data_IF_607355925546
#
_entry.id   IF_607355925546
#
_cell.length_a   1.000
_cell.length_b   1.000
_cell.length_c   1.000
_cell.angle_alpha   90.00
_cell.angle_beta   90.00
_cell.angle_gamma   90.00
#
_symmetry.space_group_name_H-M   'P 1'
#
loop_
_entity.id
_entity.type
_entity.pdbx_description
1 polymer ?
#
# COMPACT_ATOMS: atom_id res chain seq x y z
N UNK A 1 -13.20 30.75 17.82
CA UNK A 1 -14.24 29.78 18.08
C UNK A 1 -15.36 29.44 16.97
N UNK A 2 -15.16 30.38 15.55
CA UNK A 2 -15.84 30.01 14.46
C UNK A 2 -15.35 28.72 13.93
N UNK A 3 -13.12 28.62 13.94
CA UNK A 3 -12.55 27.80 13.58
C UNK A 3 -13.37 26.28 13.68
N UNK A 4 -13.85 25.82 15.27
CA UNK A 4 -13.90 24.91 15.64
C UNK A 4 -15.41 24.32 15.55
N UNK A 5 -16.22 25.26 14.68
CA UNK A 5 -17.41 24.93 14.21
C UNK A 5 -17.74 24.72 13.00
N UNK A 6 -16.53 25.18 12.23
CA UNK A 6 -16.81 24.84 10.42
C UNK A 6 -15.96 23.51 10.02
N UNK A 7 -15.00 23.03 11.18
CA UNK A 7 -13.97 21.69 10.68
C UNK A 7 -14.80 20.37 10.54
N UNK A 8 -16.14 20.02 10.85
CA UNK A 8 -16.52 18.87 10.64
C UNK A 8 -17.61 19.30 9.13
N UNK A 9 -18.41 19.96 9.45
CA UNK A 9 -18.83 20.25 8.01
C UNK A 9 -17.83 19.89 6.55
N UNK A 10 -16.57 21.02 6.87
CA UNK A 10 -16.18 21.08 5.69
C UNK A 10 -15.22 19.62 5.55
N UNK A 11 -14.78 19.19 6.68
CA UNK A 11 -14.60 17.73 6.32
C UNK A 11 -15.52 16.58 5.35
N UNK A 12 -16.77 17.08 6.07
CA UNK A 12 -18.10 15.83 5.42
C UNK A 12 -17.94 16.51 3.65
N UNK A 13 -17.61 18.04 3.66
CA UNK A 13 -17.58 18.10 2.43
C UNK A 13 -16.91 17.94 1.42
N UNK A 14 -15.52 17.84 1.87
CA UNK A 14 -14.33 17.04 1.28
C UNK A 14 -14.09 15.90 0.92
N UNK A 15 -15.04 14.57 1.85
CA UNK A 15 -14.98 13.69 1.73
C UNK A 15 -16.27 13.37 0.32
N UNK A 16 -17.44 13.99 0.65
CA UNK A 16 -18.36 14.07 -0.36
C UNK A 16 -17.96 14.67 -1.91
N UNK A 17 -16.97 15.28 -1.89
CA UNK A 17 -16.23 15.58 -3.65
C UNK A 17 -15.64 14.81 -3.74
N UNK A 18 -14.81 13.70 -2.51
CA UNK A 18 -14.03 12.69 -3.34
C UNK A 18 -15.33 11.49 -3.85
N UNK A 19 -15.94 11.48 -3.63
CA UNK A 19 -17.28 10.84 -4.39
C UNK A 19 -17.47 10.75 -5.61
N UNK A 20 -16.85 12.27 -6.04
CA UNK A 20 -17.05 12.55 -7.46
C UNK A 20 -15.82 12.00 -7.91
N UNK A 21 -16.38 11.84 -9.66
CA UNK A 21 -14.93 11.59 -10.63
C UNK A 21 -13.86 12.65 -10.61
N UNK A 22 -14.17 14.20 -10.40
CA UNK A 22 -13.54 14.78 -10.37
C UNK A 22 -12.17 15.23 -9.65
N UNK A 23 -12.37 14.05 -8.53
CA UNK A 23 -11.05 13.81 -7.42
C UNK A 23 -10.15 12.78 -7.75
N UNK A 24 -9.03 12.76 -7.98
CA UNK A 24 -8.11 11.53 -7.86
C UNK A 24 -8.02 11.18 -6.78
N UNK A 25 -7.01 10.03 -6.62
CA UNK A 25 -6.72 9.31 -5.64
C UNK A 25 -5.50 10.16 -5.12
N UNK A 26 -4.39 10.70 -5.45
CA UNK A 26 -3.34 11.55 -5.12
C UNK A 26 -3.46 13.14 -4.60
N UNK A 27 -5.04 13.59 -5.30
CA UNK A 27 -5.36 14.68 -4.90
C UNK A 27 -6.40 14.53 -3.50
N UNK A 28 -6.83 13.28 -3.53
CA UNK A 28 -7.94 13.12 -1.94
C UNK A 28 -7.00 12.94 -0.71
N UNK A 29 -5.60 11.94 -1.02
CA UNK A 29 -4.90 11.99 0.09
C UNK A 29 -4.30 13.38 0.55
N UNK A 30 -3.96 14.14 -0.58
CA UNK A 30 -2.98 15.27 -0.19
C UNK A 30 -4.10 16.32 0.40
N UNK A 31 -5.20 16.42 0.03
CA UNK A 31 -6.80 17.55 0.79
C UNK A 31 -6.74 17.16 2.00
N UNK A 32 -6.70 15.32 2.22
CA UNK A 32 -6.94 14.49 3.75
C UNK A 32 -5.76 15.21 4.47
N UNK A 33 -4.62 14.95 4.29
CA UNK A 33 -3.29 15.40 5.29
C UNK A 33 -3.39 16.64 5.19
N UNK A 34 -3.95 17.75 4.48
CA UNK A 34 -3.23 19.08 4.78
C UNK A 34 -4.66 19.46 5.18
N UNK A 35 -5.95 18.88 5.13
CA UNK A 35 -6.61 19.32 6.07
C UNK A 35 -6.89 18.73 7.82
N UNK A 36 -5.99 17.69 7.99
CA UNK A 36 -5.41 17.68 9.25
C UNK A 36 -4.52 17.89 10.00
N UNK A 37 -3.27 18.36 8.89
CA UNK A 37 -2.24 19.39 9.73
C UNK A 37 -3.12 20.56 9.84
N UNK A 38 -3.73 21.16 9.16
CA UNK A 38 -4.30 22.73 9.24
C UNK A 38 -5.04 22.57 10.39
N UNK A 39 -6.53 21.67 10.58
CA UNK A 39 -7.49 21.88 10.98
C UNK A 39 -7.82 20.53 12.09
N UNK A 40 -6.71 19.91 11.95
CA UNK A 40 -6.83 18.47 12.62
C UNK A 40 -8.23 17.54 12.19
N UNK A 41 -8.10 16.08 12.28
CA UNK A 41 -9.39 15.48 12.04
C UNK A 41 -10.46 15.32 13.06
N UNK A 42 -11.92 15.73 12.76
CA UNK A 42 -12.75 15.82 13.87
C UNK A 42 -13.21 14.08 13.88
N UNK A 43 -12.85 13.51 12.82
CA UNK A 43 -13.00 12.28 13.18
C UNK A 43 -12.59 10.99 13.51
N UNK A 44 -11.39 11.37 13.91
CA UNK A 44 -9.56 10.44 13.91
C UNK A 44 -10.14 9.03 14.01
N UNK A 45 -10.55 8.57 15.18
CA UNK A 45 -11.46 7.20 15.61
C UNK A 45 -12.14 6.17 13.90
N UNK A 46 -13.35 7.51 13.73
CA UNK A 46 -13.82 6.77 12.69
C UNK A 46 -13.76 6.53 11.47
N UNK A 47 -12.74 7.76 11.29
CA UNK A 47 -11.69 7.58 9.83
C UNK A 47 -11.04 6.89 9.34
N UNK A 48 -10.55 6.56 10.73
CA UNK A 48 -9.31 5.54 10.63
C UNK A 48 -10.21 3.82 10.44
N UNK A 49 -11.20 3.86 11.23
CA UNK A 49 -12.12 2.91 11.03
C UNK A 49 -12.75 2.11 9.59
N UNK A 50 -13.15 3.41 9.40
CA UNK A 50 -13.75 3.63 7.87
C UNK A 50 -12.68 3.65 6.59
N UNK A 51 -11.77 3.85 6.65
CA UNK A 51 -10.22 3.58 6.28
C UNK A 51 -9.72 2.24 6.20
N UNK A 52 -10.02 1.73 6.64
CA UNK A 52 -9.52 0.26 7.26
C UNK A 52 -10.27 -0.99 6.38
N UNK A 53 -11.60 -0.68 6.82
CA UNK A 53 -13.18 -1.28 6.06
C UNK A 53 -12.72 -0.95 4.55
N UNK A 54 -13.84 0.38 4.18
CA UNK A 54 -13.41 1.24 3.00
C UNK A 54 -12.28 0.74 2.07
N UNK A 55 -10.93 0.15 2.11
CA UNK A 55 -9.69 -0.33 1.88
C UNK A 55 -10.00 -1.67 1.15
N UNK A 56 -10.38 -2.06 2.01
CA UNK A 56 -10.62 -4.01 1.96
C UNK A 56 -11.90 -4.11 0.70
N UNK A 57 -13.12 -3.58 1.07
CA UNK A 57 -13.99 -3.19 0.19
C UNK A 57 -13.39 -2.72 -1.55
N UNK A 58 -12.80 -1.90 -1.54
CA UNK A 58 -12.25 -1.24 -2.96
C UNK A 58 -11.15 -1.94 -3.27
N UNK A 59 -10.00 -2.95 -3.02
CA UNK A 59 -9.25 -3.19 -2.98
C UNK A 59 -10.40 -5.08 -3.35
N UNK A 60 -11.12 -5.49 -2.91
CA UNK A 60 -11.58 -7.10 -3.52
C UNK A 60 -13.02 -6.45 -4.25
N UNK A 61 -13.49 -5.22 -4.37
CA UNK A 61 -13.89 -4.60 -5.83
C UNK A 61 -13.19 -4.53 -6.85
N UNK A 62 -11.78 -3.84 -6.70
CA UNK A 62 -10.78 -3.96 -8.35
C UNK A 62 -10.82 -5.29 -8.68
N UNK A 63 -10.51 -6.29 -8.27
CA UNK A 63 -10.66 -7.45 -8.43
C UNK A 63 -11.73 -7.94 -9.75
N UNK A 64 -12.68 -7.65 -9.86
CA UNK A 64 -13.63 -7.59 -11.21
C UNK A 64 -13.09 -7.00 -12.51
N UNK A 65 -12.15 -6.34 -12.42
CA UNK A 65 -11.45 -5.74 -13.51
C UNK A 65 -10.47 -6.43 -13.85
N UNK A 66 -9.65 -7.38 -13.27
CA UNK A 66 -8.65 -8.16 -13.36
C UNK A 66 -8.96 -9.77 -14.03
N UNK A 67 -8.25 -9.99 -15.07
CA UNK A 67 -8.17 -11.58 -15.36
C UNK A 67 -7.23 -12.79 -14.90
N UNK A 68 -7.96 -13.61 -14.20
CA UNK A 68 -7.39 -14.47 -13.09
C UNK A 68 -5.98 -15.02 -13.79
N UNK A 69 -6.47 -15.55 -15.01
CA UNK A 69 -5.26 -16.34 -15.34
C UNK A 69 -3.86 -15.30 -16.00
N UNK A 70 -4.03 -13.94 -16.09
CA UNK A 70 -3.33 -12.96 -15.93
C UNK A 70 -2.36 -13.15 -14.86
N UNK A 71 -3.53 -13.19 -13.43
CA UNK A 71 -2.87 -13.61 -12.08
C UNK A 71 -1.97 -14.51 -12.31
N UNK A 72 -2.29 -15.51 -12.49
CA UNK A 72 -1.45 -16.50 -11.63
C UNK A 72 0.16 -16.36 -12.59
N UNK A 73 -0.43 -16.44 -13.84
CA UNK A 73 1.22 -16.20 -15.06
C UNK A 73 2.05 -15.28 -14.52
N UNK A 74 1.41 -14.43 -14.28
CA UNK A 74 2.12 -12.89 -13.26
C UNK A 74 2.83 -13.67 -11.76
N UNK A 75 2.17 -14.30 -11.55
CA UNK A 75 2.49 -14.65 -10.18
C UNK A 75 3.57 -15.78 -10.49
N UNK A 76 3.73 -16.62 -11.36
CA UNK A 76 4.30 -17.78 -11.67
C UNK A 76 5.93 -17.40 -12.21
N UNK A 77 5.52 -16.14 -12.88
CA UNK A 77 6.35 -15.48 -14.01
C UNK A 77 7.43 -14.71 -13.08
N UNK A 78 6.73 -14.09 -12.27
CA UNK A 78 7.41 -13.51 -10.72
C UNK A 78 7.34 -14.18 -9.63
N UNK A 79 7.84 -15.25 -9.59
CA UNK A 79 8.00 -15.82 -8.42
C UNK A 79 9.51 -15.60 -7.66
N UNK A 80 10.74 -16.29 -8.75
CA UNK A 80 11.98 -15.51 -8.45
C UNK A 80 12.17 -14.20 -7.72
N UNK A 81 11.71 -13.35 -8.90
CA UNK A 81 12.47 -11.76 -8.83
C UNK A 81 11.45 -11.07 -7.50
N UNK A 82 10.21 -12.01 -7.27
CA UNK A 82 9.30 -11.74 -6.09
C UNK A 82 10.56 -12.06 -4.36
N UNK A 83 10.96 -13.33 -4.62
CA UNK A 83 11.51 -13.85 -3.72
C UNK A 83 13.07 -12.93 -3.10
N UNK A 84 13.22 -13.22 -4.43
CA UNK A 84 15.00 -12.19 -4.42
C UNK A 84 14.75 -10.92 -3.71
N UNK A 85 14.13 -10.04 -4.64
CA UNK A 85 13.77 -8.74 -4.16
C UNK A 85 12.92 -8.53 -2.75
N UNK A 86 12.15 -9.04 -2.06
CA UNK A 86 11.58 -9.31 -0.75
C UNK A 86 12.96 -9.76 -0.05
N UNK A 87 13.25 -10.87 -0.15
CA UNK A 87 14.36 -11.29 0.72
C UNK A 87 15.44 -10.01 0.80
N UNK A 88 15.83 -9.57 -0.20
CA UNK A 88 16.59 -8.45 -0.42
C UNK A 88 16.58 -7.07 0.38
N UNK A 89 15.12 -7.04 0.20
CA UNK A 89 14.50 -5.97 0.95
C UNK A 89 14.81 -6.09 2.51
N UNK A 90 14.80 -7.01 3.44
CA UNK A 90 14.65 -7.75 4.54
C UNK A 90 15.98 -7.31 4.67
N UNK A 91 16.87 -7.87 4.09
CA UNK A 91 18.25 -8.24 4.18
C UNK A 91 18.58 -7.15 4.69
N UNK A 92 18.44 -5.85 3.71
CA UNK A 92 19.38 -5.07 3.80
C UNK A 92 19.02 -3.84 4.61
N UNK A 93 17.47 -4.09 4.84
CA UNK A 93 16.79 -3.76 5.90
C UNK A 93 16.78 -3.88 7.15
N UNK A 94 17.44 -5.37 7.42
CA UNK A 94 18.25 -5.91 8.97
C UNK A 94 19.47 -5.51 9.11
N UNK A 95 20.54 -4.93 8.01
CA UNK A 95 22.15 -4.01 8.12
C UNK A 95 21.55 -2.78 8.54
N UNK A 96 20.18 -2.20 8.06
CA UNK A 96 20.02 -0.28 8.38
C UNK A 96 19.41 -0.47 9.64
N UNK A 97 18.54 -1.63 10.10
CA UNK A 97 18.97 -1.98 11.55
C UNK A 97 19.42 -1.76 12.56
N UNK A 98 20.87 -2.21 12.11
CA UNK A 98 21.76 -2.40 12.84
C UNK A 98 22.81 -1.03 12.74
N UNK A 99 22.80 -0.81 11.57
CA UNK A 99 23.44 0.62 11.61
C UNK A 99 22.45 1.75 11.99
N UNK A 100 21.34 1.96 12.31
CA UNK A 100 21.27 2.92 12.75
C UNK A 100 20.53 2.63 13.97
N UNK A 101 20.87 1.65 14.97
CA UNK A 101 20.79 0.93 15.85
C UNK A 101 19.59 1.41 16.80
N UNK A 102 18.83 0.84 15.58
CA UNK A 102 16.78 0.74 15.82
C UNK A 102 16.65 -0.75 16.89
N UNK A 103 15.38 -0.31 17.32
CA UNK A 103 15.02 -1.53 18.21
C UNK A 103 14.50 -2.46 16.59
N UNK A 104 15.17 -3.90 17.51
CA UNK A 104 15.19 -5.01 16.49
C UNK A 104 14.06 -5.34 15.53
N UNK A 105 12.09 -5.08 16.54
CA UNK A 105 11.10 -5.38 16.18
C UNK A 105 10.82 -4.07 14.77
N UNK A 106 11.28 -2.79 15.40
CA UNK A 106 10.60 -1.79 14.61
C UNK A 106 11.58 -2.33 13.33
N UNK A 107 12.48 -2.29 13.14
CA UNK A 107 13.37 -2.22 12.30
C UNK A 107 12.62 -3.75 11.08
N UNK A 108 12.53 -4.86 12.33
CA UNK A 108 11.95 -5.94 10.82
C UNK A 108 10.32 -5.50 10.63
N UNK A 109 9.67 -4.77 11.37
CA UNK A 109 8.21 -4.29 10.80
C UNK A 109 8.48 -3.40 9.70
N UNK A 110 9.07 -2.76 9.47
CA UNK A 110 9.44 -1.31 8.39
C UNK A 110 9.99 -1.89 7.07
N UNK A 111 10.82 -3.29 7.07
CA UNK A 111 11.34 -3.87 5.97
C UNK A 111 10.52 -5.16 5.66
N UNK A 112 9.47 -5.56 6.46
CA UNK A 112 8.79 -6.58 6.24
C UNK A 112 7.63 -5.93 5.49
N UNK A 113 6.89 -5.04 6.06
CA UNK A 113 6.31 -3.71 5.57
C UNK A 113 6.55 -3.08 4.15
N UNK A 114 7.76 -2.82 4.17
CA UNK A 114 8.17 -2.24 2.68
C UNK A 114 8.43 -3.01 1.61
N UNK A 115 8.89 -4.90 1.56
CA UNK A 115 9.48 -5.64 1.35
C UNK A 115 7.47 -6.17 0.48
N UNK A 116 6.39 -6.21 1.26
CA UNK A 116 5.24 -7.01 0.29
C UNK A 116 4.29 -5.72 0.22
N UNK A 117 3.23 -5.77 1.22
CA UNK A 117 2.46 -5.10 1.22
C UNK A 117 1.83 -4.16 2.13
N UNK A 118 2.94 -3.34 2.97
CA UNK A 118 2.72 -2.52 3.45
C UNK A 118 2.44 -2.77 5.10
N UNK A 119 1.11 -2.30 5.42
CA UNK A 119 0.31 -2.66 6.22
C UNK A 119 -0.05 -3.67 6.86
N UNK A 120 -0.83 -5.06 5.79
CA UNK A 120 -1.10 -5.84 6.36
C UNK A 120 0.04 -6.54 6.47
N UNK A 121 1.40 -6.69 5.78
CA UNK A 121 2.94 -7.33 6.39
C UNK A 121 3.08 -7.31 7.51
N UNK A 122 3.15 -5.57 8.20
CA UNK A 122 3.05 -5.22 9.45
C UNK A 122 2.37 -5.90 10.71
N UNK A 123 1.03 -5.94 9.91
CA UNK A 123 -0.06 -7.08 11.07
C UNK A 123 0.27 -7.97 11.57
N UNK A 124 0.09 -9.07 10.42
CA UNK A 124 0.91 -10.38 10.61
C UNK A 124 2.04 -10.94 10.82
N UNK A 125 3.05 -10.05 10.54
CA UNK A 125 4.42 -10.23 11.56
C UNK A 125 4.47 -9.86 13.02
N UNK A 126 3.83 -8.71 13.37
CA UNK A 126 3.43 -8.03 14.70
C UNK A 126 3.31 -9.27 15.71
N UNK A 127 2.89 -10.42 15.67
CA UNK A 127 2.11 -11.00 16.68
C UNK A 127 3.28 -12.30 16.74
N UNK A 128 4.10 -12.39 15.55
CA UNK A 128 4.83 -13.68 15.13
C UNK A 128 5.90 -13.26 15.98
N UNK A 129 6.51 -11.96 15.84
CA UNK A 129 7.74 -11.29 16.04
C UNK A 129 7.71 -10.77 17.65
N UNK A 130 6.44 -10.93 18.11
CA UNK A 130 6.08 -10.21 19.64
C UNK A 130 6.46 -9.19 20.01
N UNK A 131 5.72 -8.47 18.80
CA UNK A 131 6.18 -6.59 19.08
C UNK A 131 5.32 -5.93 19.74
N UNK A 132 5.52 -4.68 20.27
CA UNK A 132 4.74 -4.13 21.10
C UNK A 132 4.17 -2.98 20.36
N UNK A 133 2.84 -2.82 20.99
CA UNK A 133 2.38 -1.71 20.41
C UNK A 133 2.58 -0.37 19.43
N UNK A 134 3.53 0.18 20.50
CA UNK A 134 4.64 1.59 20.46
C UNK A 134 5.07 0.86 18.60
N UNK A 135 5.69 -0.18 18.53
CA UNK A 135 6.65 -0.58 18.04
C UNK A 135 5.86 -0.21 16.43
N UNK A 136 4.63 -1.20 16.43
CA UNK A 136 3.83 -1.11 15.24
C UNK A 136 3.16 -0.30 14.88
N UNK A 137 3.13 0.79 15.80
CA UNK A 137 2.33 2.18 15.30
C UNK A 137 3.55 2.87 15.11
N UNK A 138 4.37 2.91 15.03
CA UNK A 138 5.93 3.74 14.54
C UNK A 138 6.49 3.12 13.21
N UNK A 139 6.20 1.60 12.88
CA UNK A 139 6.57 1.00 11.57
C UNK A 139 5.32 1.81 10.65
N UNK A 140 4.19 1.47 11.14
CA UNK A 140 2.59 1.35 10.52
C UNK A 140 2.29 3.06 9.97
N UNK A 141 2.78 4.17 10.61
CA UNK A 141 3.15 5.37 10.80
C UNK A 141 4.01 5.80 9.54
N UNK A 142 4.75 5.03 9.81
CA UNK A 142 6.36 5.74 8.18
C UNK A 142 5.54 5.06 7.35
N UNK A 143 5.35 3.86 6.96
CA UNK A 143 4.92 3.27 6.05
C UNK A 143 4.12 4.19 5.06
N UNK A 144 2.95 4.23 6.10
CA UNK A 144 1.91 4.88 5.78
C UNK A 144 2.06 6.52 4.99
N UNK A 145 3.39 7.20 5.78
CA UNK A 145 3.42 8.44 4.86
C UNK A 145 4.36 7.96 3.65
N UNK A 146 5.21 6.83 3.65
CA UNK A 146 6.03 6.80 2.48
C UNK A 146 5.05 6.22 1.44
N UNK A 147 4.10 6.02 1.69
CA UNK A 147 3.17 5.43 0.69
C UNK A 147 2.00 6.63 0.12
N UNK A 148 1.74 7.63 1.07
CA UNK A 148 1.64 8.92 0.04
C UNK A 148 2.19 9.80 -0.51
N UNK A 149 3.53 9.92 0.12
CA UNK A 149 4.70 10.22 -0.27
C UNK A 149 5.00 9.79 -1.89
N UNK A 150 5.26 8.11 -2.15
CA UNK A 150 4.52 7.47 -3.19
C UNK A 150 4.02 7.15 -4.22
N UNK A 151 2.94 7.61 -3.68
CA UNK A 151 1.29 8.22 -4.44
C UNK A 151 1.85 8.82 -5.43
N UNK A 152 2.27 10.20 -4.80
CA UNK A 152 2.26 11.55 -5.78
C UNK A 152 3.48 11.47 -6.72
N UNK A 153 4.65 10.91 -6.09
CA UNK A 153 6.11 11.03 -6.59
C UNK A 153 6.38 10.39 -7.67
N UNK A 154 5.52 8.77 -7.42
CA UNK A 154 6.01 7.84 -8.50
C UNK A 154 5.25 8.18 -9.93
N UNK A 155 4.52 8.99 -10.25
CA UNK A 155 3.97 9.13 -11.85
C UNK A 155 4.42 9.94 -12.18
N UNK A 156 5.06 10.95 -11.44
CA UNK A 156 6.05 11.99 -12.08
C UNK A 156 7.29 11.59 -12.32
N UNK A 157 8.55 10.65 -11.59
CA UNK A 157 9.02 10.28 -11.66
C UNK A 157 8.73 9.15 -12.97
N UNK A 158 7.95 8.79 -13.18
CA UNK A 158 8.07 7.62 -14.45
C UNK A 158 8.19 8.11 -15.58
N UNK A 159 6.94 9.43 -15.36
CA UNK A 159 6.62 10.45 -16.93
C UNK A 159 7.96 11.08 -17.16
N UNK A 160 8.71 11.66 -16.13
CA UNK A 160 10.52 12.10 -16.10
C UNK A 160 11.31 10.56 -17.13
N UNK A 161 10.97 9.91 -16.62
CA UNK A 161 11.96 8.72 -16.91
C UNK A 161 11.43 8.12 -18.76
N UNK A 162 10.11 8.71 -19.03
CA UNK A 162 9.24 8.19 -20.18
C UNK A 162 8.64 6.71 -19.90
N UNK A 163 8.63 5.84 -18.68
CA UNK A 163 8.37 4.70 -18.84
C UNK A 163 7.44 4.64 -19.57
N UNK A 164 7.12 3.49 -20.37
CA UNK A 164 5.47 2.56 -20.67
C UNK A 164 4.90 2.60 -19.57
N UNK A 165 3.71 2.24 -19.96
CA UNK A 165 2.56 1.94 -18.77
C UNK A 165 3.28 0.35 -18.49
N UNK A 166 3.49 -0.60 -18.76
CA UNK A 166 4.26 -1.83 -18.59
C UNK A 166 4.75 -1.48 -17.64
N UNK A 167 6.47 -1.16 -17.73
CA UNK A 167 7.36 -0.76 -16.82
C UNK A 167 6.72 0.40 -15.91
N UNK A 168 6.23 1.03 -15.43
CA UNK A 168 5.72 1.73 -14.61
C UNK A 168 5.05 0.89 -13.59
N UNK A 169 3.96 0.34 -14.45
CA UNK A 169 3.11 -0.48 -13.60
C UNK A 169 3.97 -1.59 -12.47
N UNK A 170 5.08 -1.88 -13.49
CA UNK A 170 5.81 -3.62 -12.82
C UNK A 170 6.85 -2.32 -11.43
N UNK A 171 7.23 -1.46 -11.53
CA UNK A 171 7.94 -0.27 -11.11
C UNK A 171 7.29 -0.12 -10.02
N UNK A 172 6.33 0.43 -10.00
CA UNK A 172 5.11 0.82 -9.08
C UNK A 172 4.94 -0.18 -7.22
N UNK A 173 4.59 -1.49 -8.33
CA UNK A 173 4.12 -2.44 -7.64
C UNK A 173 4.93 -2.89 -6.79
N UNK A 174 6.28 -2.96 -7.49
CA UNK A 174 7.63 -3.49 -6.59
C UNK A 174 8.27 -2.21 -5.52
N UNK A 175 8.17 -1.03 -5.65
CA UNK A 175 8.74 -0.54 -5.03
C UNK A 175 8.07 0.32 -4.17
N UNK A 176 6.29 0.60 -4.39
CA UNK A 176 5.76 1.44 -3.11
C UNK A 176 5.47 0.37 -2.50
N UNK A 177 5.19 0.65 -1.06
CA UNK A 177 4.78 -0.35 -0.15
C UNK A 177 3.92 -0.96 -0.02
N UNK A 178 2.13 -0.21 0.07
CA UNK A 178 1.21 -1.18 0.40
C UNK A 178 0.13 -0.89 -1.19
N UNK A 179 -0.94 -1.76 -1.60
CA UNK A 179 -2.01 -1.84 -2.62
C UNK A 179 -2.37 -0.52 -2.82
N UNK A 180 -3.00 0.14 -1.80
CA UNK A 180 -3.65 1.45 -1.89
C UNK A 180 -2.81 2.72 -2.43
N UNK A 181 -1.54 2.56 -2.56
CA UNK A 181 -1.03 4.16 -3.05
C UNK A 181 -0.20 3.44 -4.32
N UNK A 182 -0.40 2.03 -5.08
CA UNK A 182 0.38 1.59 -6.30
C UNK A 182 -1.18 1.50 -6.98
N UNK A 183 -2.28 1.52 -6.38
CA UNK A 183 -3.36 1.61 -7.71
C UNK A 183 -3.45 2.79 -7.86
N UNK A 184 -3.40 3.45 -6.55
CA UNK A 184 -3.90 5.35 -6.47
C UNK A 184 -2.83 5.35 -7.66
N UNK A 185 -1.09 5.26 -7.68
CA UNK A 185 -0.34 6.00 -8.87
C UNK A 185 -0.78 5.40 -10.29
N UNK A 186 -0.79 4.06 -10.19
CA UNK A 186 -0.75 3.38 -11.25
C UNK A 186 -2.08 4.00 -12.17
N UNK A 187 -3.44 4.11 -11.62
CA UNK A 187 -4.63 4.66 -11.83
C UNK A 187 -4.49 5.93 -12.66
N UNK A 188 -3.53 6.78 -12.10
CA UNK A 188 -3.14 7.89 -12.75
C UNK A 188 -2.42 7.57 -13.86
N UNK A 189 -1.44 6.80 -14.19
CA UNK A 189 -0.63 6.59 -15.10
C UNK A 189 -1.28 5.31 -16.59
N UNK A 190 -2.03 4.54 -16.17
CA UNK A 190 -2.77 4.53 -17.00
C UNK A 190 -3.44 2.87 -16.89
N UNK A 191 -4.78 2.29 -17.36
CA UNK A 191 -5.12 1.33 -17.50
C UNK A 191 -4.39 -0.03 -17.05
N UNK A 192 -3.45 -0.10 -18.19
CA UNK A 192 -2.34 -1.03 -18.29
C UNK A 192 -1.45 -1.00 -17.21
N UNK A 193 -0.91 0.00 -17.33
CA UNK A 193 0.02 0.15 -15.52
C UNK A 193 -0.73 0.10 -14.27
N UNK A 194 -2.01 0.03 -14.04
CA UNK A 194 -2.85 -0.40 -13.03
C UNK A 194 -3.00 -1.72 -13.19
N UNK A 195 -3.80 -2.31 -14.39
CA UNK A 195 -3.94 -3.51 -14.34
C UNK A 195 -2.56 -4.54 -14.02
N UNK A 196 -1.89 -4.28 -14.18
CA UNK A 196 0.03 -5.01 -14.42
C UNK A 196 0.11 -4.73 -12.63
N UNK A 197 0.36 -3.52 -12.48
CA UNK A 197 0.42 -3.04 -10.74
C UNK A 197 -0.29 -3.69 -9.53
N UNK A 198 -1.34 -3.75 -9.90
CA UNK A 198 -2.37 -4.22 -8.72
C UNK A 198 -2.09 -5.82 -8.91
N UNK A 199 -1.71 -6.64 -10.38
CA UNK A 199 -1.55 -8.01 -10.36
C UNK A 199 -0.34 -8.06 -9.33
N UNK A 200 0.57 -7.77 -9.95
CA UNK A 200 1.69 -7.87 -9.34
C UNK A 200 2.27 -7.87 -7.97
N UNK A 201 1.19 -6.98 -7.04
CA UNK A 201 1.23 -6.41 -5.82
C UNK A 201 0.13 -7.21 -5.26
N UNK A 202 -0.78 -7.79 -5.54
CA UNK A 202 -1.58 -8.51 -4.64
C UNK A 202 -1.00 -9.69 -4.77
N UNK A 203 -0.33 -10.80 -6.38
CA UNK A 203 0.53 -11.79 -5.84
C UNK A 203 1.44 -11.61 -4.76
N UNK A 204 2.37 -10.90 -4.49
CA UNK A 204 3.24 -10.65 -3.68
C UNK A 204 2.97 -10.23 -2.46
N UNK A 205 1.50 -9.80 -2.03
CA UNK A 205 0.98 -10.25 -0.82
C UNK A 205 0.49 -11.76 -0.30
N UNK A 206 0.73 -12.61 -1.43
CA UNK A 206 0.28 -13.84 -1.56
C UNK A 206 1.84 -14.46 -0.27
N UNK A 207 3.04 -13.53 -0.67
CA UNK A 207 4.34 -13.96 0.19
C UNK A 207 4.32 -13.52 1.75
N UNK A 208 3.61 -13.64 2.10
CA UNK A 208 2.96 -12.76 3.57
C UNK A 208 3.02 -13.83 4.05
N UNK A 209 2.32 -15.00 4.28
CA UNK A 209 2.07 -16.51 5.02
C UNK A 209 3.69 -16.88 5.20
N UNK A 210 4.03 -17.63 3.47
CA UNK A 210 5.64 -18.09 3.49
C UNK A 210 6.64 -17.68 4.36
N UNK A 211 6.68 -16.10 4.37
CA UNK A 211 7.77 -15.57 5.07
C UNK A 211 7.35 -15.45 6.51
N UNK A 212 5.88 -14.83 7.22
CA UNK A 212 5.28 -15.03 8.42
C UNK A 212 5.84 -16.22 8.98
N UNK A 213 5.56 -17.39 8.37
CA UNK A 213 5.64 -18.55 9.00
C UNK A 213 7.08 -19.24 9.03
N UNK A 214 8.09 -18.79 8.11
CA UNK A 214 9.55 -18.91 8.25
C UNK A 214 9.65 -17.98 9.28
N UNK A 215 9.09 -17.16 9.58
CA UNK A 215 10.06 -15.94 11.14
C UNK A 215 9.13 -16.73 12.36
N UNK A 216 8.23 -16.97 12.32
CA UNK A 216 7.37 -18.22 13.18
C UNK A 216 8.45 -19.03 13.69
N UNK A 217 9.01 -19.85 12.53
CA UNK A 217 9.70 -20.67 12.91
C UNK A 217 11.29 -20.79 13.70
N UNK A 218 11.51 -19.93 13.07
CA UNK A 218 13.19 -19.15 13.64
C UNK A 218 12.92 -18.47 15.24
N UNK A 219 11.49 -18.14 14.91
CA UNK A 219 11.12 -17.52 16.31
C UNK A 219 10.86 -18.31 17.39
N UNK A 220 10.46 -19.48 17.59
CA UNK A 220 9.86 -20.33 18.00
C UNK A 220 8.06 -19.86 18.55
N UNK A 221 7.91 -19.52 17.56
CA UNK A 221 6.55 -19.05 18.01
C UNK A 221 5.13 -19.79 17.56
N UNK A 222 4.06 -20.39 18.23
CA UNK A 222 2.64 -20.63 17.91
C UNK A 222 2.09 -19.59 17.24
N UNK A 223 2.22 -18.56 17.17
CA UNK A 223 1.51 -17.47 16.26
C UNK A 223 1.18 -17.96 15.02
N UNK A 224 -0.26 -18.19 14.80
CA UNK A 224 -0.08 -18.43 12.74
C UNK A 224 -0.26 -16.80 12.27
N UNK A 225 0.36 -16.55 11.22
CA UNK A 225 -0.14 -15.44 10.05
C UNK A 225 -1.74 -15.83 9.99
N UNK A 226 -1.67 -14.33 10.05
CA UNK A 226 -3.55 -14.18 9.58
C UNK A 226 -3.20 -14.04 8.25
N UNK A 227 -4.19 -14.77 6.91
CA UNK A 227 -4.30 -14.29 5.73
C UNK A 227 -5.54 -13.14 5.62
N UNK A 228 -4.91 -12.23 4.93
CA UNK A 228 -5.69 -10.82 5.13
C UNK A 228 -6.90 -11.20 4.21
N UNK A 229 -7.79 -11.41 4.51
CA UNK A 229 -9.44 -11.89 3.72
C UNK A 229 -9.61 -10.96 2.42
N UNK A 230 -8.98 -9.93 2.42
CA UNK A 230 -9.48 -8.88 1.42
C UNK A 230 -8.59 -9.28 0.33
N UNK A 231 -7.32 -10.33 0.36
CA UNK A 231 -6.59 -10.88 -0.97
C UNK A 231 -7.59 -11.80 -1.30
N UNK A 232 -8.27 -13.19 -0.43
CA UNK A 232 -9.05 -13.71 -0.61
C UNK A 232 -10.14 -13.42 -1.69
N UNK A 233 -10.59 -12.40 -1.17
CA UNK A 233 -12.18 -11.26 -1.89
C UNK A 233 -11.47 -10.76 -3.05
N UNK A 234 -10.62 -10.37 -3.12
CA UNK A 234 -9.95 -9.85 -4.87
C UNK A 234 -9.54 -11.26 -5.85
N UNK A 235 -9.05 -12.22 -5.27
CA UNK A 235 -9.06 -13.31 -6.05
C UNK A 235 -10.07 -14.17 -6.29
N UNK A 236 -11.30 -14.05 -6.06
CA UNK A 236 -12.53 -14.77 -5.89
C UNK A 236 -12.89 -13.96 -7.33
N UNK A 237 -12.91 -11.88 -6.85
CA UNK A 237 -13.62 -11.77 -7.87
C UNK A 237 -12.96 -11.63 -9.20
N UNK A 238 -11.68 -11.73 -9.50
CA UNK A 238 -11.07 -11.81 -10.94
C UNK A 238 -11.45 -13.15 -11.21
N UNK A 239 -11.29 -14.18 -10.49
CA UNK A 239 -12.33 -15.56 -11.11
C UNK A 239 -13.45 -15.65 -11.15
N UNK A 240 -14.32 -14.72 -10.95
CA UNK A 240 -15.61 -14.30 -11.21
C UNK A 240 -15.53 -13.69 -12.36
N UNK A 241 -15.31 -12.86 -12.37
CA UNK A 241 -14.65 -11.90 -13.55
C UNK A 241 -14.32 -12.51 -14.68
N UNK A 242 -13.17 -13.36 -14.62
CA UNK A 242 -12.70 -14.37 -15.54
C UNK A 242 -13.70 -15.24 -16.29
N UNK A 243 -14.31 -16.04 -15.10
CA UNK A 243 -14.92 -17.22 -15.76
C UNK A 243 -16.19 -17.17 -15.71
N UNK A 244 -17.18 -15.52 -15.46
CA UNK A 244 -18.59 -15.59 -15.88
C UNK A 244 -18.92 -14.38 -16.44
N UNK A 245 -18.42 -13.99 -17.89
CA UNK A 245 -17.59 -13.29 -18.25
C UNK A 245 -19.08 -12.05 -19.19
N UNK A 246 -20.57 -13.35 -18.58
CA UNK A 246 -21.28 -12.71 -19.26
C UNK A 246 -22.53 -11.33 -18.85
N UNK A 247 -22.01 -11.21 -17.38
CA UNK A 247 -22.25 -10.65 -16.59
C UNK A 247 -21.03 -9.04 -16.63
N UNK A 248 -20.03 -8.94 -17.80
CA UNK A 248 -19.02 -7.93 -17.65
C UNK A 248 -19.62 -6.60 -17.24
N UNK A 249 -20.87 -6.03 -17.85
CA UNK A 249 -21.35 -4.82 -17.19
C UNK A 249 -21.71 -4.72 -15.89
N UNK A 250 -22.11 -5.67 -14.97
CA UNK A 250 -21.93 -5.27 -13.40
C UNK A 250 -20.54 -5.56 -13.45
N UNK A 251 -19.76 -6.18 -13.34
CA UNK A 251 -18.21 -6.53 -12.76
C UNK A 251 -17.63 -4.88 -13.30
N UNK A 252 -17.74 -4.15 -14.47
CA UNK A 252 -17.46 -2.65 -14.79
C UNK A 252 -17.98 -2.08 -13.61
N UNK A 253 -19.27 -1.92 -13.13
CA UNK A 253 -20.37 -1.00 -12.14
C UNK A 253 -19.33 -0.88 -10.96
N UNK A 254 -18.98 -2.51 -10.72
CA UNK A 254 -18.54 -2.26 -9.87
C UNK A 254 -17.28 -2.31 -9.57
N UNK A 255 -16.05 -2.18 -10.20
CA UNK A 255 -14.86 -1.68 -10.72
C UNK A 255 -15.05 -0.20 -10.70
N UNK A 256 -15.60 0.59 -11.05
CA UNK A 256 -16.51 2.09 -11.16
C UNK A 256 -16.47 2.55 -9.60
N UNK A 257 -16.98 1.78 -8.83
CA UNK A 257 -17.75 1.72 -7.56
C UNK A 257 -16.32 1.80 -6.57
N UNK A 258 -15.11 0.34 -6.67
CA UNK A 258 -14.52 0.37 -6.11
C UNK A 258 -13.27 1.34 -6.38
N UNK A 259 -13.33 1.86 -7.58
CA UNK A 259 -12.38 3.07 -7.60
C UNK A 259 -12.53 4.25 -7.05
N UNK A 260 -13.82 4.67 -6.68
CA UNK A 260 -14.65 5.86 -6.07
C UNK A 260 -14.02 5.25 -4.50
N UNK A 261 -14.65 4.24 -3.82
CA UNK A 261 -13.96 3.62 -2.60
C UNK A 261 -12.92 4.10 -2.43
N UNK A 262 -12.29 3.98 -3.14
CA UNK A 262 -10.60 4.06 -2.97
C UNK A 262 -10.17 5.39 -3.12
N UNK A 263 -10.37 5.95 -3.71
CA UNK A 263 -10.24 7.80 -3.54
C UNK A 263 -11.05 8.09 -2.13
N UNK A 264 -12.22 7.98 -2.04
CA UNK A 264 -12.66 8.52 -0.68
C UNK A 264 -11.79 7.49 0.77
N UNK A 265 -11.39 6.47 0.41
CA UNK A 265 -10.12 6.03 1.52
C UNK A 265 -8.71 6.53 1.61
N UNK A 266 -8.21 7.21 0.41
CA UNK A 266 -7.16 7.85 0.33
C UNK A 266 -7.34 9.04 1.01
N UNK A 267 -8.60 9.73 0.95
CA UNK A 267 -8.83 10.69 2.01
C UNK A 267 -9.14 10.49 3.55
N UNK A 268 -9.42 9.63 3.81
CA UNK A 268 -9.72 9.27 4.81
C UNK A 268 -8.29 8.90 5.31
N UNK A 269 -7.34 8.37 4.97
CA UNK A 269 -5.90 7.82 5.00
C UNK A 269 -5.16 9.26 5.45
N UNK A 270 -5.36 10.25 4.50
CA UNK A 270 -4.67 11.11 4.26
C UNK A 270 -5.03 12.61 5.80
N UNK A 271 -6.44 11.77 5.81
CA UNK A 271 -6.37 12.56 7.05
C UNK A 271 -6.44 12.08 8.69
N UNK A 272 -5.66 10.82 8.46
CA UNK A 272 -5.17 10.34 9.26
C UNK A 272 -3.32 10.48 9.97
N UNK A 273 -2.94 11.08 8.92
CA UNK A 273 -1.78 11.73 8.80
C UNK A 273 -1.35 13.57 9.55
N UNK A 274 -1.29 12.92 11.09
CA UNK A 274 -0.83 14.04 11.68
C UNK A 274 0.45 14.04 12.19
N UNK A 275 0.83 15.58 12.50
CA UNK A 275 2.23 15.72 13.18
C UNK A 275 2.58 14.75 13.75
N UNK A 276 1.61 14.43 14.87
CA UNK A 276 1.74 13.85 16.22
C UNK A 276 2.54 12.39 15.85
N UNK A 277 1.43 12.09 15.32
CA UNK A 277 2.10 10.55 14.73
C UNK A 277 3.73 10.89 13.96
N UNK A 278 4.29 11.76 13.37
CA UNK A 278 5.38 12.16 12.46
C UNK A 278 6.22 12.28 13.43
N UNK A 279 6.29 12.86 14.55
CA UNK A 279 6.50 13.17 15.86
C UNK A 279 6.86 11.62 16.93
N UNK A 280 6.01 11.04 16.82
CA UNK A 280 6.35 9.94 17.46
C UNK A 280 7.05 8.78 16.85
N UNK A 281 7.49 8.76 15.14
CA UNK A 281 8.26 7.82 14.57
C UNK A 281 9.68 7.77 14.89
N UNK A 282 9.95 8.91 15.38
CA UNK A 282 11.46 8.85 15.92
C UNK A 282 12.39 9.19 14.46
N UNK A 283 13.26 10.28 14.67
CA UNK A 283 13.83 10.25 13.48
C UNK A 283 15.04 9.11 12.87
N UNK A 284 15.32 8.25 13.23
CA UNK A 284 16.26 7.32 13.13
C UNK A 284 15.84 6.40 12.17
N UNK A 285 14.17 5.83 12.84
CA UNK A 285 13.17 4.62 11.87
C UNK A 285 12.72 5.71 10.86
N UNK A 286 12.74 6.81 10.54
CA UNK A 286 12.25 7.40 9.39
C UNK A 286 13.05 7.25 8.25
N UNK A 287 14.93 7.96 8.77
CA UNK A 287 15.95 8.34 8.11
C UNK A 287 15.72 6.54 7.15
N UNK A 288 16.02 5.35 8.00
CA UNK A 288 15.81 4.04 7.79
C UNK A 288 15.36 3.69 6.74
N UNK A 289 13.65 4.12 6.65
CA UNK A 289 12.95 3.70 5.96
C UNK A 289 13.15 4.28 4.97
N UNK A 290 13.36 5.63 4.32
CA UNK A 290 13.47 6.64 3.53
C UNK A 290 14.59 6.01 2.81
N UNK A 291 15.89 5.60 3.32
CA UNK A 291 16.76 5.12 2.49
C UNK A 291 17.37 3.63 2.19
N UNK A 292 16.13 2.68 3.21
CA UNK A 292 15.76 1.67 2.13
C UNK A 292 14.95 1.80 0.55
N UNK A 293 13.91 2.66 1.11
CA UNK A 293 13.00 2.42 -0.06
C UNK A 293 13.59 3.19 -0.99
N UNK A 294 14.40 4.22 -1.35
CA UNK A 294 14.93 5.02 -1.97
C UNK A 294 15.95 4.26 -2.70
N UNK A 295 16.90 3.19 -2.21
CA UNK A 295 17.56 2.19 -2.98
C UNK A 295 16.89 1.08 -3.51
N UNK A 296 15.63 0.42 -2.91
CA UNK A 296 14.85 -0.44 -3.61
C UNK A 296 13.63 0.41 -4.91
N UNK A 297 13.32 1.40 -4.38
CA UNK A 297 13.29 2.55 -5.60
C UNK A 297 13.83 2.93 -6.93
N UNK A 298 15.57 2.81 -6.60
CA UNK A 298 16.20 3.29 -7.20
C UNK A 298 17.09 1.75 -7.82
N UNK A 299 16.73 0.95 -7.38
CA UNK A 299 17.61 0.01 -8.10
C UNK A 299 16.48 -1.01 -9.02
N UNK A 300 15.25 -1.15 -8.71
CA UNK A 300 14.32 -1.91 -9.42
C UNK A 300 14.24 -0.89 -10.93
N UNK A 301 14.43 0.65 -10.84
CA UNK A 301 14.08 1.49 -11.73
C UNK A 301 15.42 1.07 -12.87
N UNK A 302 16.46 0.93 -12.03
CA UNK A 302 17.65 1.10 -13.27
C UNK A 302 17.53 -0.32 -13.97
N UNK A 303 17.04 -2.05 -13.05
CA UNK A 303 16.64 -3.09 -13.71
C UNK A 303 15.68 -2.88 -14.77
N UNK A 304 14.79 -2.38 -14.55
CA UNK A 304 13.62 -1.98 -15.58
C UNK A 304 14.62 -1.45 -16.77
N UNK A 305 15.07 -0.02 -16.60
CA UNK A 305 15.33 1.10 -17.83
C UNK A 305 16.66 0.28 -18.32
N UNK A 306 17.32 -0.59 -17.74
CA UNK A 306 18.41 -1.09 -18.18
C UNK A 306 17.84 -2.76 -19.58
N UNK A 307 16.72 -3.10 -19.17
CA UNK A 307 15.65 -4.16 -19.65
C UNK A 307 16.34 -5.56 -19.19
N UNK A 308 16.87 -5.63 -17.89
CA UNK A 308 17.27 -6.72 -17.07
C UNK A 308 15.83 -7.07 -16.56
N UNK A 309 14.61 -6.44 -16.23
CA UNK A 309 13.07 -7.08 -15.88
C UNK A 309 12.09 -6.93 -16.67
#
# INVERSE_FOLDING_TARGET
MIIAKLHKPVFIILLALCITPFIGAGSALVMGALFSITLGNPFAELSQKASKWMLKLAVMGLGFAVDFNQVIEVGRSSLVLTIVSITAIIGLGEILTQVFKLNRNTGVLISFGTAICGGSAIAAMAPVIKAKDHEVAVALGIVFLLNGVGLLLFPAIGHYFELTQEQFGLWAALAIHDTSSVVGASATYGAVALSIATTVKLTRAMWIIPYTTLAGVFMRSDEKASIPLFIVGFLLAALINTYVPSLSSYWELINIAAKQILVMTLFLIGSGLSLSVLKQAGIKPFLMAVILWIVVSSVILLLIIDGFI
#
